data_IF_769042450581
#
_entry.id   IF_769042450581
#
_cell.length_a   1.000
_cell.length_b   1.000
_cell.length_c   1.000
_cell.angle_alpha   90.00
_cell.angle_beta   90.00
_cell.angle_gamma   90.00
#
_symmetry.space_group_name_H-M   'P 1'
#
loop_
_entity.id
_entity.type
_entity.pdbx_description
1 polymer ?
#
# COMPACT_ATOMS: atom_id res chain seq x y z
N UNK A 1 -2.28 -1.04 16.92
CA UNK A 1 -3.03 -0.10 16.11
C UNK A 1 -4.19 -0.71 14.94
N UNK A 2 -4.01 -2.00 14.77
CA UNK A 2 -4.69 -3.18 13.95
C UNK A 2 -6.65 -3.40 14.36
N UNK A 3 -6.28 -3.59 15.63
CA UNK A 3 -7.87 -3.37 16.35
C UNK A 3 -8.76 -2.09 16.63
N UNK A 4 -7.71 -1.31 16.52
CA UNK A 4 -8.67 0.75 16.81
C UNK A 4 -9.16 0.91 15.25
N UNK A 5 -8.15 0.32 14.24
CA UNK A 5 -8.79 1.08 12.98
C UNK A 5 -9.61 -0.18 12.19
N UNK A 6 -9.82 -1.25 12.51
CA UNK A 6 -11.00 -2.28 12.25
C UNK A 6 -10.48 -3.12 10.59
N UNK A 7 -9.41 -2.69 10.17
CA UNK A 7 -8.63 -2.76 9.31
C UNK A 7 -7.71 -4.18 9.56
N UNK A 8 -7.81 -5.34 9.56
CA UNK A 8 -7.34 -7.01 9.12
C UNK A 8 -5.71 -7.39 8.10
N UNK A 9 -5.20 -7.24 9.06
CA UNK A 9 -4.00 -7.56 8.31
C UNK A 9 -3.88 -8.93 7.18
N UNK A 10 -3.90 -8.64 5.77
CA UNK A 10 -3.26 -9.94 5.39
C UNK A 10 -2.09 -10.84 5.45
N UNK A 11 -2.31 -11.93 5.35
CA UNK A 11 -1.18 -12.99 5.61
C UNK A 11 -0.97 -13.24 4.55
N UNK A 12 0.78 -13.12 3.94
CA UNK A 12 0.85 -13.82 2.71
C UNK A 12 2.26 -15.12 3.41
N UNK A 13 2.36 -16.23 2.91
CA UNK A 13 3.77 -17.16 2.93
C UNK A 13 4.56 -16.47 2.57
N UNK A 14 5.62 -16.19 3.10
CA UNK A 14 7.36 -15.62 2.47
C UNK A 14 8.80 -16.78 2.45
N UNK A 15 9.50 -16.17 1.67
CA UNK A 15 10.84 -16.71 1.98
C UNK A 15 11.17 -16.54 3.51
N UNK A 16 11.61 -17.44 4.12
CA UNK A 16 11.82 -17.42 5.54
C UNK A 16 13.28 -17.17 5.28
N UNK A 17 14.28 -17.50 4.84
CA UNK A 17 15.70 -17.26 4.80
C UNK A 17 15.97 -15.91 4.21
N UNK A 18 15.39 -15.29 3.38
CA UNK A 18 16.15 -13.70 2.79
C UNK A 18 15.09 -12.95 2.42
N UNK A 19 13.85 -13.35 2.96
CA UNK A 19 13.11 -13.48 1.94
C UNK A 19 12.66 -12.23 0.81
N UNK A 20 13.14 -13.07 0.20
CA UNK A 20 13.25 -12.50 -1.52
C UNK A 20 11.82 -12.33 -2.21
N UNK A 21 10.66 -13.26 -1.76
CA UNK A 21 9.74 -12.45 -1.86
C UNK A 21 8.40 -13.65 -1.40
N UNK A 22 7.57 -13.12 -1.69
CA UNK A 22 5.85 -13.27 -1.39
C UNK A 22 5.27 -14.42 -2.31
N UNK A 23 4.54 -15.94 -1.55
CA UNK A 23 3.71 -17.00 -2.38
C UNK A 23 2.50 -15.96 -2.66
N UNK A 24 2.39 -15.18 -3.76
CA UNK A 24 1.40 -14.79 -3.75
C UNK A 24 1.21 -14.36 -5.44
N UNK A 25 0.13 -14.14 -5.95
CA UNK A 25 -0.35 -14.17 -7.14
C UNK A 25 0.55 -14.65 -8.42
N UNK A 26 1.80 -14.51 -9.27
CA UNK A 26 2.47 -15.14 -9.82
C UNK A 26 3.04 -16.58 -9.59
N UNK A 27 3.19 -16.18 -7.87
CA UNK A 27 4.04 -17.40 -6.80
C UNK A 27 3.30 -18.23 -6.32
N UNK A 28 1.82 -17.97 -6.32
CA UNK A 28 0.65 -18.57 -5.24
C UNK A 28 1.32 -20.28 -5.89
N UNK A 29 0.65 -20.85 -4.70
CA UNK A 29 0.97 -22.27 -5.08
C UNK A 29 2.06 -22.80 -5.17
N UNK A 30 3.57 -22.19 -5.04
CA UNK A 30 4.68 -22.71 -4.63
C UNK A 30 4.98 -23.10 -3.44
N UNK A 31 6.32 -24.23 -3.73
CA UNK A 31 6.75 -24.76 -1.90
C UNK A 31 7.95 -24.24 -1.87
N UNK A 32 8.52 -23.86 -2.12
CA UNK A 32 9.98 -23.33 -2.51
C UNK A 32 10.23 -21.52 -2.88
N UNK A 33 11.56 -20.76 -2.81
CA UNK A 33 11.87 -19.51 -3.02
C UNK A 33 12.20 -20.06 -4.17
N UNK A 34 11.87 -19.03 -5.32
CA UNK A 34 11.91 -19.26 -7.03
C UNK A 34 13.44 -18.14 -7.25
N UNK A 35 13.90 -17.77 -5.90
CA UNK A 35 15.24 -17.01 -6.09
C UNK A 35 16.35 -17.76 -5.27
N UNK A 36 15.92 -18.83 -4.35
CA UNK A 36 16.96 -19.39 -3.46
C UNK A 36 16.49 -20.57 -3.00
N UNK A 37 15.75 -21.55 -3.55
CA UNK A 37 15.49 -22.16 -3.45
C UNK A 37 14.88 -22.82 -1.71
N UNK A 38 15.03 -21.90 -1.44
CA UNK A 38 14.42 -22.22 0.25
C UNK A 38 13.15 -22.96 0.48
N UNK A 39 12.94 -23.81 1.14
CA UNK A 39 11.48 -24.52 1.32
C UNK A 39 10.89 -22.84 2.23
N UNK A 40 9.64 -23.29 1.98
CA UNK A 40 8.58 -22.15 2.38
C UNK A 40 7.26 -23.12 3.32
N UNK A 41 7.30 -23.72 2.97
CA UNK A 41 6.42 -24.71 4.17
C UNK A 41 7.59 -25.67 5.04
N UNK A 42 6.63 -25.98 6.25
CA UNK A 42 7.82 -26.98 7.16
C UNK A 42 7.00 -28.50 6.65
N UNK A 43 7.43 -29.41 7.01
CA UNK A 43 6.73 -31.02 6.85
C UNK A 43 5.65 -31.20 7.20
N UNK A 44 4.76 -30.44 7.74
CA UNK A 44 3.19 -30.22 7.94
C UNK A 44 2.42 -29.77 7.07
N UNK A 45 3.09 -29.25 6.30
CA UNK A 45 2.30 -28.03 4.86
C UNK A 45 1.95 -26.55 5.51
N UNK A 46 2.60 -25.85 6.92
CA UNK A 46 2.52 -24.88 7.48
C UNK A 46 3.75 -23.88 6.92
N UNK A 47 3.31 -22.56 6.34
CA UNK A 47 4.34 -21.65 6.29
C UNK A 47 5.19 -21.33 7.41
N UNK A 48 6.27 -21.53 6.92
CA UNK A 48 7.45 -20.76 8.13
C UNK A 48 7.50 -19.96 8.40
N UNK A 49 7.41 -18.67 7.47
CA UNK A 49 7.22 -17.24 7.48
C UNK A 49 5.84 -16.54 7.32
N UNK A 50 5.33 -15.86 7.40
CA UNK A 50 4.43 -14.77 6.70
C UNK A 50 4.59 -13.39 6.80
N UNK A 51 4.80 -12.96 6.01
CA UNK A 51 4.49 -11.59 5.59
C UNK A 51 2.89 -10.85 6.01
N UNK A 52 3.08 -9.75 6.94
CA UNK A 52 1.71 -9.29 7.09
C UNK A 52 1.65 -7.53 5.92
N UNK A 53 0.20 -8.00 5.50
CA UNK A 53 0.57 -6.80 4.81
C UNK A 53 -1.00 -6.05 5.26
N UNK A 54 -0.99 -4.32 5.10
CA UNK A 54 -2.13 -3.99 5.59
C UNK A 54 -2.91 -3.20 4.11
N UNK A 55 -4.16 -3.79 3.96
CA UNK A 55 -4.52 -3.52 2.60
C UNK A 55 -5.00 -1.86 2.62
N UNK A 56 -4.39 -0.97 1.40
CA UNK A 56 -4.49 0.20 1.45
C UNK A 56 -5.25 0.40 1.05
N UNK A 57 -6.45 -0.09 0.00
CA UNK A 57 -7.34 0.10 -0.46
C UNK A 57 -8.24 0.51 0.34
N UNK A 58 -9.03 -0.41 1.39
CA UNK A 58 -10.04 0.52 2.15
C UNK A 58 -9.39 1.74 3.24
N UNK A 59 -8.02 2.04 2.64
CA UNK A 59 -7.68 2.94 4.32
C UNK A 59 -7.70 4.23 3.10
N UNK A 60 -7.71 4.19 1.60
CA UNK A 60 -7.42 5.30 1.06
C UNK A 60 -8.78 5.27 0.24
N UNK A 61 -9.85 4.13 0.52
CA UNK A 61 -11.59 4.76 0.14
C UNK A 61 -12.06 5.29 1.60
N UNK A 62 -11.48 5.52 2.41
CA UNK A 62 -11.88 6.07 4.01
C UNK A 62 -11.36 7.43 3.41
N UNK A 63 -9.68 8.02 3.58
CA UNK A 63 -9.46 8.76 3.10
C UNK A 63 -10.13 9.62 2.30
N UNK A 64 -10.22 9.62 0.83
CA UNK A 64 -11.08 9.92 -0.15
C UNK A 64 -12.40 10.14 0.15
N UNK A 65 -13.22 9.32 1.13
CA UNK A 65 -14.71 9.80 1.55
C UNK A 65 -15.07 10.64 2.85
N UNK A 66 -13.97 10.86 3.99
CA UNK A 66 -13.75 11.96 4.67
C UNK A 66 -13.78 13.40 3.67
N UNK A 67 -14.28 14.13 4.74
CA UNK A 67 -15.31 15.45 3.86
C UNK A 67 -13.93 16.47 3.80
N UNK A 68 -13.51 16.56 5.02
CA UNK A 68 -12.43 17.09 5.41
C UNK A 68 -10.97 16.43 4.58
N UNK A 69 -10.64 15.86 3.95
CA UNK A 69 -9.48 15.41 3.48
C UNK A 69 -9.67 15.48 2.03
N UNK A 70 -11.01 15.30 1.50
CA UNK A 70 -11.36 15.91 0.31
C UNK A 70 -11.40 17.22 0.20
N UNK A 71 -11.99 17.98 0.87
CA UNK A 71 -11.23 19.56 0.73
C UNK A 71 -9.98 19.68 0.44
N UNK A 72 -9.05 19.31 1.86
CA UNK A 72 -7.70 19.18 1.62
C UNK A 72 -6.99 19.38 0.24
N UNK A 73 -7.70 18.50 -0.78
CA UNK A 73 -6.95 17.90 -1.99
C UNK A 73 -7.29 18.44 -2.62
N UNK A 74 -8.22 19.31 -2.83
CA UNK A 74 -8.76 20.41 -3.77
C UNK A 74 -7.76 21.44 -4.26
N UNK A 75 -6.80 21.58 -2.89
CA UNK A 75 -5.75 22.71 -3.45
C UNK A 75 -5.45 23.40 -4.57
N UNK A 76 -5.06 21.98 -5.08
CA UNK A 76 -4.18 22.38 -6.48
C UNK A 76 -5.53 22.59 -7.34
N UNK A 77 -6.56 21.91 -7.43
CA UNK A 77 -7.67 21.69 -8.33
C UNK A 77 -7.98 23.47 -8.07
N UNK A 78 -8.12 24.33 -7.12
CA UNK A 78 -8.95 25.23 -6.31
C UNK A 78 -8.12 26.49 -6.47
N UNK A 79 -5.96 26.34 -7.36
CA UNK A 79 -5.42 26.78 -7.28
C UNK A 79 -5.64 27.97 -8.21
N UNK A 80 -5.91 29.24 -8.14
CA UNK A 80 -5.79 30.30 -8.59
C UNK A 80 -4.57 30.57 -8.65
N UNK A 81 -3.49 30.77 -9.84
CA UNK A 81 -2.46 31.45 -10.33
C UNK A 81 -2.54 32.89 -9.84
N UNK A 82 -2.13 32.98 -8.33
CA UNK A 82 -1.79 34.64 -7.85
C UNK A 82 -0.73 34.92 -9.21
N UNK A 83 -0.71 35.27 -10.37
CA UNK A 83 0.10 36.38 -10.71
C UNK A 83 -0.59 37.36 -11.21
N UNK A 84 -0.59 38.16 -10.10
CA UNK A 84 -0.33 39.82 -10.81
C UNK A 84 -1.06 40.46 -11.77
N UNK A 85 -2.47 40.55 -11.56
CA UNK A 85 -3.07 41.79 -11.97
C UNK A 85 -2.67 42.86 -11.04
N UNK A 86 -1.24 43.39 -11.76
CA UNK A 86 -0.70 44.85 -11.21
C UNK A 86 -1.89 45.70 -11.97
N UNK A 87 -2.08 47.05 -11.80
CA UNK A 87 -3.93 47.81 -12.15
C UNK A 87 -3.08 47.78 -13.83
N UNK A 88 -1.62 47.70 -14.27
CA UNK A 88 -1.15 48.35 -15.16
C UNK A 88 -0.88 47.32 -16.66
N UNK A 89 -1.37 45.90 -16.42
CA UNK A 89 -1.47 44.75 -17.29
C UNK A 89 0.15 44.24 -18.03
N UNK A 90 1.31 44.66 -17.16
CA UNK A 90 2.67 44.45 -17.59
C UNK A 90 2.77 43.08 -17.22
N UNK A 91 2.75 41.69 -17.62
CA UNK A 91 3.75 40.07 -17.78
C UNK A 91 5.37 40.66 -17.02
N UNK A 92 5.48 40.05 -15.78
CA UNK A 92 6.66 40.06 -15.37
C UNK A 92 7.00 38.25 -15.44
#
# INVERSE_FOLDING_TARGET
IAQLSGIKPELYPRCPDKGCCLLAGVYDGLRECPYCDAPVYDSKGKPREFFKYFPITPRLNAMFRNPKTTEQLLYRAQYKCVHLITPNGGMV
#
